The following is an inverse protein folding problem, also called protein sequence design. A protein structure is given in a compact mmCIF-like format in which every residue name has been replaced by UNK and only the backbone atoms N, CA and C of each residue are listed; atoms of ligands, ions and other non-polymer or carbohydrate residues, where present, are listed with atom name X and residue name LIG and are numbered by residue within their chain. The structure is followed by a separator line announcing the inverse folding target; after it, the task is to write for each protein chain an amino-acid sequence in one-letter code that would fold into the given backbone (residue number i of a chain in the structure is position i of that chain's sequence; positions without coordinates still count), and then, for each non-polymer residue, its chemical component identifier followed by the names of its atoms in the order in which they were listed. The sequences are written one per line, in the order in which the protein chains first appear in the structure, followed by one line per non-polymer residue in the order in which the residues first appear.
data_IF_440501986045
#
_entry.id   IF_440501986045
#
_cell.length_a   1.000
_cell.length_b   1.000
_cell.length_c   1.000
_cell.angle_alpha   90.00
_cell.angle_beta   90.00
_cell.angle_gamma   90.00
#
_symmetry.space_group_name_H-M   'P 1'
#
loop_
_entity.id
_entity.type
_entity.pdbx_description
1 polymer ?
#
# COMPACT_ATOMS: atom_id res chain seq x y z
N UNK A 1 8.95 6.08 0.42
CA UNK A 1 9.25 6.17 1.96
C UNK A 1 8.20 7.11 2.41
N UNK A 2 7.59 8.33 1.95
CA UNK A 2 5.86 9.14 3.03
C UNK A 2 5.14 8.29 2.88
N UNK A 3 5.01 7.87 1.75
CA UNK A 3 3.78 6.91 1.55
C UNK A 3 3.51 5.36 2.22
N UNK A 4 4.63 5.05 2.74
CA UNK A 4 4.70 4.18 3.16
C UNK A 4 4.75 4.22 4.58
N UNK A 5 5.01 5.33 5.07
CA UNK A 5 5.12 5.74 6.64
C UNK A 5 3.64 5.93 7.03
N UNK A 6 2.66 6.94 6.23
CA UNK A 6 1.60 6.88 6.25
C UNK A 6 0.63 5.98 6.74
N UNK A 7 0.90 4.86 6.22
CA UNK A 7 0.81 3.11 6.44
C UNK A 7 0.60 2.86 7.86
N UNK A 8 1.35 3.48 8.66
CA UNK A 8 1.49 3.56 10.20
C UNK A 8 0.35 4.40 10.83
N UNK A 9 0.02 5.14 9.79
CA UNK A 9 -0.92 6.10 10.87
C UNK A 9 -0.19 6.58 12.23
N UNK A 10 0.71 7.03 11.72
CA UNK A 10 1.41 8.33 13.16
C UNK A 10 2.14 7.29 13.80
N UNK A 11 1.95 5.69 13.82
CA UNK A 11 2.66 4.89 15.34
C UNK A 11 3.79 4.98 13.74
N UNK A 12 4.66 3.35 15.28
CA UNK A 12 5.79 3.14 14.85
C UNK A 12 6.32 2.67 16.14
N UNK A 13 7.80 2.35 16.56
CA UNK A 13 8.62 2.75 17.05
C UNK A 13 9.05 4.18 17.52
N UNK A 14 9.47 4.19 18.87
CA UNK A 14 9.09 5.62 19.74
C UNK A 14 10.89 6.38 18.97
N UNK A 15 10.77 7.59 19.15
CA UNK A 15 11.56 8.57 18.37
C UNK A 15 11.50 8.52 16.82
N UNK A 16 12.34 8.79 15.95
CA UNK A 16 12.74 9.06 14.78
C UNK A 16 11.37 8.71 13.72
N UNK A 17 10.90 7.07 14.09
CA UNK A 17 10.25 6.64 13.11
C UNK A 17 8.53 7.35 13.67
N UNK A 18 8.70 7.28 14.66
CA UNK A 18 7.20 7.90 14.94
C UNK A 18 6.84 9.16 14.61
N UNK A 19 7.97 9.89 14.92
CA UNK A 19 7.99 11.77 14.26
C UNK A 19 7.78 11.41 12.76
N UNK A 20 8.53 11.48 12.25
CA UNK A 20 8.48 10.93 10.88
C UNK A 20 6.81 10.22 10.22
N UNK A 21 6.63 9.42 11.22
CA UNK A 21 5.03 8.62 10.56
C UNK A 21 4.10 9.66 11.02
N UNK A 22 4.15 10.55 12.12
CA UNK A 22 3.45 11.66 12.33
C UNK A 22 3.08 12.42 11.43
N UNK A 23 4.41 13.29 10.92
CA UNK A 23 4.95 14.40 9.72
C UNK A 23 4.02 13.94 8.36
N UNK A 24 4.23 12.86 8.16
CA UNK A 24 3.72 12.03 7.22
C UNK A 24 2.36 11.78 6.98
N UNK A 25 1.58 11.35 7.93
CA UNK A 25 0.32 11.34 8.29
C UNK A 25 -0.42 12.34 8.52
N UNK A 26 0.37 13.44 9.04
CA UNK A 26 -0.49 15.19 9.51
C UNK A 26 -0.35 15.57 7.89
N UNK A 27 0.04 15.20 7.26
CA UNK A 27 0.57 15.67 6.00
C UNK A 27 1.79 17.59 5.78
N UNK A 28 2.68 17.10 7.02
CA UNK A 28 3.73 18.13 7.25
C UNK A 28 4.92 17.94 6.33
N UNK A 29 4.94 18.08 5.05
CA UNK A 29 6.19 18.03 4.44
C UNK A 29 7.22 18.65 4.80
N UNK A 30 7.18 19.62 5.30
CA UNK A 30 8.33 20.38 5.98
C UNK A 30 8.98 19.62 7.13
N UNK A 31 8.48 19.24 7.99
CA UNK A 31 9.04 18.38 9.02
C UNK A 31 9.48 17.31 8.63
N UNK A 32 8.93 16.80 8.18
CA UNK A 32 9.62 15.10 7.39
C UNK A 32 10.94 15.23 6.36
N UNK A 33 10.87 16.80 6.01
CA UNK A 33 12.17 16.85 4.89
C UNK A 33 13.32 17.07 6.25
N UNK A 34 13.17 17.74 6.67
CA UNK A 34 13.83 17.70 8.15
C UNK A 34 14.17 16.88 8.46
N UNK A 35 13.55 15.77 8.98
CA UNK A 35 13.48 14.96 10.11
C UNK A 35 14.37 13.94 9.22
N UNK A 36 14.56 13.74 8.12
CA UNK A 36 14.74 12.90 6.63
C UNK A 36 16.33 13.10 6.81
N UNK A 37 16.42 14.88 7.51
CA UNK A 37 18.40 15.22 7.26
C UNK A 37 17.91 16.54 6.24
N UNK A 38 17.01 16.56 5.88
CA UNK A 38 16.92 18.19 5.04
C UNK A 38 16.92 17.35 3.34
N UNK A 39 16.62 18.71 2.56
CA UNK A 39 16.35 18.54 1.47
C UNK A 39 17.74 18.24 0.29
N UNK A 40 18.87 18.39 1.49
CA UNK A 40 19.97 18.65 0.57
C UNK A 40 20.64 17.25 0.47
N UNK A 41 20.29 16.29 1.75
CA UNK A 41 21.27 14.77 2.62
C UNK A 41 21.04 13.57 1.34
N UNK A 42 22.14 13.26 1.41
CA UNK A 42 22.57 12.20 0.37
C UNK A 42 21.52 11.37 1.02
N UNK A 43 21.01 9.93 -0.25
CA UNK A 43 19.92 8.85 0.50
C UNK A 43 20.52 7.83 1.32
N UNK A 44 22.31 8.00 1.74
CA UNK A 44 22.45 6.94 2.38
C UNK A 44 22.84 7.40 3.55
N UNK A 45 22.90 8.84 3.89
CA UNK A 45 22.37 9.64 4.93
C UNK A 45 20.78 9.48 5.99
N UNK A 46 20.02 9.50 5.11
CA UNK A 46 18.73 9.39 5.30
C UNK A 46 18.62 8.16 6.88
N UNK A 47 18.03 8.40 8.15
CA UNK A 47 17.58 8.00 8.88
C UNK A 47 16.64 6.85 8.55
N UNK A 48 15.87 6.67 7.57
CA UNK A 48 14.44 5.41 7.54
C UNK A 48 15.32 5.20 5.97
N UNK A 49 15.05 3.86 6.12
CA UNK A 49 15.68 3.32 4.50
C UNK A 49 14.06 2.48 3.95
N UNK A 50 14.28 2.08 2.62
CA UNK A 50 12.89 1.34 2.54
C UNK A 50 13.44 -0.37 3.01
N UNK A 51 12.54 -0.22 3.28
CA UNK A 51 12.44 -2.42 2.77
C UNK A 51 11.85 -3.14 1.91
N UNK A 52 13.15 -3.63 1.70
CA UNK A 52 12.97 -4.59 0.00
C UNK A 52 13.25 -5.92 0.30
N UNK A 53 12.40 -7.29 -0.06
CA UNK A 53 12.96 -8.12 -0.20
C UNK A 53 12.70 -9.15 -1.63
N UNK A 54 13.45 -9.67 -2.16
CA UNK A 54 13.77 -10.14 -3.07
C UNK A 54 12.39 -11.35 -3.12
N UNK A 55 11.34 -11.09 -4.21
CA UNK A 55 10.93 -12.94 -4.66
C UNK A 55 10.95 -13.40 -5.92
N UNK A 56 11.48 -14.40 -5.71
CA UNK A 56 11.48 -15.46 -6.98
C UNK A 56 10.00 -16.46 -7.88
N UNK A 57 9.43 -15.86 -6.75
CA UNK A 57 7.37 -16.22 -6.89
C UNK A 57 7.76 -15.63 -8.63
N UNK A 58 7.03 -16.49 -9.37
CA UNK A 58 6.70 -16.64 -10.80
C UNK A 58 5.64 -15.39 -10.93
N UNK A 59 5.67 -14.38 -11.92
CA UNK A 59 4.88 -13.60 -11.89
C UNK A 59 3.99 -14.22 -12.86
N UNK A 60 2.77 -13.37 -14.01
CA UNK A 60 2.38 -13.97 -15.04
C UNK A 60 2.76 -14.02 -16.21
N UNK A 61 3.88 -13.64 -16.43
CA UNK A 61 4.88 -13.79 -17.78
C UNK A 61 6.00 -14.97 -17.20
N UNK A 62 5.73 -15.81 -16.16
CA UNK A 62 6.81 -16.91 -15.63
C UNK A 62 8.22 -15.74 -15.15
N UNK A 63 8.85 -14.63 -15.26
CA UNK A 63 9.88 -13.75 -14.78
C UNK A 63 9.73 -13.83 -13.08
N UNK A 64 10.82 -13.77 -12.22
CA UNK A 64 10.81 -13.23 -10.51
C UNK A 64 9.89 -12.39 -10.93
N UNK A 65 9.16 -12.03 -9.61
CA UNK A 65 8.18 -10.96 -8.94
C UNK A 65 9.42 -10.04 -8.51
N UNK A 66 10.61 -10.28 -8.21
CA UNK A 66 11.94 -9.04 -7.96
C UNK A 66 11.94 -8.85 -6.36
N UNK A 67 12.34 -7.20 -6.75
CA UNK A 67 12.00 -6.37 -5.39
C UNK A 67 10.54 -5.87 -4.84
N UNK A 68 10.34 -6.53 -4.10
CA UNK A 68 9.07 -6.27 -3.57
C UNK A 68 9.25 -5.36 -2.21
N UNK A 69 8.26 -3.87 -1.91
CA UNK A 69 8.23 -3.49 -0.34
C UNK A 69 7.68 -4.15 0.24
N UNK A 70 8.51 -4.47 1.24
CA UNK A 70 7.66 -5.11 2.59
C UNK A 70 7.41 -3.88 3.94
N UNK A 71 8.29 -2.64 3.89
CA UNK A 71 7.78 -1.67 4.40
C UNK A 71 9.25 -0.85 5.06
N UNK A 72 9.57 -0.48 5.77
CA UNK A 72 10.48 0.83 6.27
C UNK A 72 11.57 0.00 7.22
N UNK A 73 12.72 0.81 6.87
CA UNK A 73 13.91 0.04 7.92
C UNK A 73 14.46 0.79 8.42
N UNK A 74 14.67 0.63 9.96
CA UNK A 74 15.15 1.79 10.87
C UNK A 74 16.05 1.06 11.70
N UNK A 75 17.92 1.71 11.61
CA UNK A 75 18.64 0.96 12.42
C UNK A 75 19.12 -0.75 12.33
N UNK A 76 18.76 -1.27 11.05
CA UNK A 76 19.04 -2.29 10.80
C UNK A 76 17.37 -3.40 11.31
N UNK A 77 16.16 -2.92 11.86
CA UNK A 77 15.41 -3.23 12.21
C UNK A 77 14.36 -3.38 10.81
N UNK A 78 13.46 -4.17 10.48
CA UNK A 78 12.33 -4.43 9.72
C UNK A 78 11.44 -3.77 10.25
N UNK A 79 10.77 -2.68 10.26
CA UNK A 79 9.57 -2.68 10.36
C UNK A 79 8.33 -2.58 9.18
N UNK A 80 7.21 -3.74 9.22
CA UNK A 80 6.43 -3.83 8.21
C UNK A 80 5.61 -3.28 8.01
N UNK A 81 4.82 -2.45 6.73
CA UNK A 81 3.32 -1.64 6.92
C UNK A 81 3.39 -2.14 5.85
N UNK A 82 3.13 -3.35 5.07
CA UNK A 82 1.94 -4.15 4.24
C UNK A 82 1.79 -5.40 4.81
N UNK A 83 0.77 -5.30 5.65
CA UNK A 83 0.17 -6.39 6.19
C UNK A 83 -0.99 -7.40 5.41
N UNK A 84 -1.84 -6.46 4.41
CA UNK A 84 -2.65 -6.58 3.46
C UNK A 84 -2.25 -6.74 1.65
N UNK A 85 -2.11 -7.37 1.21
CA UNK A 85 -2.15 -7.72 -0.11
C UNK A 85 -3.57 -8.11 -0.61
N UNK A 86 -4.10 -7.03 -1.61
CA UNK A 86 -5.17 -7.43 -2.49
C UNK A 86 -4.97 -8.38 -3.81
N UNK A 87 -5.92 -8.74 -3.77
CA UNK A 87 -5.77 -9.77 -5.21
C UNK A 87 -7.55 -9.25 -6.40
N UNK A 88 -7.01 -8.94 -7.17
CA UNK A 88 -8.28 -9.13 -8.01
C UNK A 88 -8.09 -10.37 -8.81
N UNK A 89 -9.71 -11.12 -8.58
CA UNK A 89 -10.48 -12.07 -8.93
C UNK A 89 -11.56 -11.96 -9.98
N UNK A 90 -12.10 -12.69 -10.82
CA UNK A 90 -12.89 -12.48 -11.86
C UNK A 90 -14.08 -13.09 -10.83
N UNK A 91 -14.86 -12.22 -11.17
CA UNK A 91 -16.51 -12.63 -10.22
C UNK A 91 -16.59 -13.85 -11.15
N UNK A 92 -17.43 -15.02 -10.25
CA UNK A 92 -18.05 -16.14 -10.86
C UNK A 92 -19.32 -15.88 -11.37
N UNK A 93 -19.73 -16.45 -12.59
CA UNK A 93 -21.05 -15.80 -13.51
C UNK A 93 -22.04 -16.72 -12.69
N UNK A 94 -23.15 -15.71 -11.80
CA UNK A 94 -24.01 -16.10 -11.06
C UNK A 94 -24.14 -15.34 -10.04
N UNK A 95 -22.96 -15.15 -9.19
CA UNK A 95 -22.89 -14.70 -8.13
C UNK A 95 -23.94 -12.90 -8.23
N UNK A 96 -24.95 -12.88 -7.03
CA UNK A 96 -25.82 -11.75 -7.39
C UNK A 96 -24.90 -10.49 -7.25
N UNK A 97 -25.26 -9.50 -7.49
CA UNK A 97 -24.37 -8.30 -7.15
C UNK A 97 -24.28 -8.11 -6.05
N UNK A 98 -23.65 -7.84 -5.60
CA UNK A 98 -22.99 -7.16 -3.61
C UNK A 98 -24.18 -5.77 -4.12
N UNK A 99 -24.82 -5.87 -3.15
CA UNK A 99 -25.87 -4.41 -2.67
C UNK A 99 -25.39 -3.39 -2.79
N UNK A 100 -26.05 -2.55 -3.65
CA UNK A 100 -25.88 -1.05 -3.52
C UNK A 100 -25.23 -0.69 -2.20
N UNK A 101 -24.36 -0.21 -1.86
CA UNK A 101 -23.94 0.58 -0.04
C UNK A 101 -25.35 1.66 -0.31
N UNK A 102 -26.28 1.21 0.50
CA UNK A 102 -26.93 2.67 0.47
C UNK A 102 -26.55 3.92 1.09
N UNK A 103 -26.63 5.33 0.54
CA UNK A 103 -26.16 6.23 0.47
C UNK A 103 -24.38 6.40 0.21
N UNK A 104 -24.06 5.41 -0.66
CA UNK A 104 -23.00 5.88 -1.93
C UNK A 104 -23.38 7.18 -2.95
N UNK A 105 -23.16 8.21 -2.74
CA UNK A 105 -23.73 9.39 -3.51
C UNK A 105 -22.47 9.84 -4.41
N UNK A 106 -22.45 8.92 -5.10
CA UNK A 106 -22.00 8.87 -6.61
C UNK A 106 -23.10 8.79 -7.53
N UNK A 107 -22.89 10.07 -8.07
CA UNK A 107 -24.08 10.77 -8.76
C UNK A 107 -23.91 9.98 -10.56
N UNK A 108 -24.04 8.97 -10.74
CA UNK A 108 -23.31 8.54 -12.05
C UNK A 108 -23.99 8.64 -13.28
N UNK A 109 -23.82 9.80 -13.55
CA UNK A 109 -24.77 10.78 -14.82
C UNK A 109 -24.52 10.32 -16.15
N UNK A 110 -23.52 8.87 -16.37
CA UNK A 110 -23.15 8.45 -17.88
C UNK A 110 -22.66 7.20 -17.28
N UNK A 111 -24.06 6.16 -17.42
CA UNK A 111 -23.64 4.64 -17.66
C UNK A 111 -24.34 4.79 -19.28
N UNK A 112 -22.84 4.26 -19.73
CA UNK A 112 -23.15 3.63 -21.30
C UNK A 112 -24.12 2.77 -21.21
N UNK A 113 -24.89 2.58 -22.40
CA UNK A 113 -26.02 1.55 -22.83
C UNK A 113 -24.99 -0.14 -22.70
N UNK A 114 -26.04 -0.56 -21.57
CA UNK A 114 -25.07 -1.98 -21.35
C UNK A 114 -24.51 -2.97 -22.83
N UNK A 115 -23.38 -2.35 -22.82
CA UNK A 115 -22.49 -4.05 -23.74
C UNK A 115 -23.07 -5.17 -23.86
N UNK A 116 -23.57 -5.65 -24.88
CA UNK A 116 -23.75 -7.22 -25.11
C UNK A 116 -23.13 -8.27 -24.40
N UNK A 117 -21.61 -8.02 -24.47
CA UNK A 117 -20.38 -8.62 -24.02
C UNK A 117 -20.28 -8.79 -22.38
N UNK A 118 -21.21 -9.61 -21.57
CA UNK A 118 -21.24 -9.94 -20.43
C UNK A 118 -20.68 -9.01 -19.01
N UNK A 119 -21.17 -8.50 -18.37
CA UNK A 119 -20.79 -7.60 -17.40
C UNK A 119 -19.49 -8.13 -16.58
N UNK A 120 -18.17 -7.71 -17.23
CA UNK A 120 -17.12 -8.47 -16.15
C UNK A 120 -17.24 -7.88 -15.25
N UNK A 121 -17.64 -7.90 -13.54
CA UNK A 121 -17.49 -7.36 -12.40
C UNK A 121 -16.05 -7.86 -12.00
N UNK A 122 -15.68 -7.54 -11.28
CA UNK A 122 -13.60 -7.52 -10.14
C UNK A 122 -14.16 -7.49 -8.96
N UNK A 123 -13.73 -8.81 -8.06
CA UNK A 123 -14.02 -8.64 -6.69
C UNK A 123 -12.59 -8.57 -6.14
N UNK A 124 -12.32 -7.51 -5.10
CA UNK A 124 -10.92 -7.63 -4.69
C UNK A 124 -10.80 -7.88 -2.99
N UNK A 125 -10.07 -8.93 -3.02
CA UNK A 125 -10.19 -9.39 -1.90
C UNK A 125 -8.78 -9.35 -0.87
N UNK A 126 -9.16 -9.10 0.05
CA UNK A 126 -7.69 -8.97 1.10
C UNK A 126 -7.24 -10.09 1.66
N UNK A 127 -6.26 -10.10 1.85
CA UNK A 127 -5.55 -11.10 2.07
C UNK A 127 -4.59 -10.80 3.26
N UNK A 128 -4.25 -11.54 4.34
CA UNK A 128 -3.33 -10.93 5.82
C UNK A 128 -2.43 -11.91 5.42
N UNK A 129 -0.61 -11.03 5.33
CA UNK A 129 0.55 -11.83 5.10
C UNK A 129 0.30 -12.25 6.60
N UNK A 130 0.41 -13.52 7.10
CA UNK A 130 1.02 -14.24 8.12
C UNK A 130 2.59 -14.35 8.43
N UNK A 131 2.75 -13.48 9.02
CA UNK A 131 4.52 -13.47 9.80
C UNK A 131 4.48 -14.35 10.08
N UNK A 132 5.07 -15.61 9.47
CA UNK A 132 5.58 -16.80 10.29
C UNK A 132 6.77 -16.28 11.39
N UNK A 133 7.07 -16.20 12.25
CA UNK A 133 7.59 -16.44 13.86
C UNK A 133 9.23 -16.77 13.30
#
# INVERSE_FOLDING_TARGET
MWRELRRLKGGGPEGVVAELSAAADQGDWQAFVKGMGGPLAPRKDHPLKLARAWSDQPGVYGEPLGWQIEGVEYANLLIPTRFVQWRIERRPLGTPPLGRIPDADFENSAMPEPCPLGLVSITVRSHYKSTMR
#
